data_IF_948589834943
#
_entry.id   IF_948589834943
#
_cell.length_a   1.000
_cell.length_b   1.000
_cell.length_c   1.000
_cell.angle_alpha   90.00
_cell.angle_beta   90.00
_cell.angle_gamma   90.00
#
_symmetry.space_group_name_H-M   'P 1'
#
loop_
_entity.id
_entity.type
_entity.pdbx_description
1 polymer ?
#
# COMPACT_ATOMS: atom_id res chain seq x y z
N UNK A 1 28.76 0.07 27.47
CA UNK A 1 27.96 0.94 26.79
C UNK A 1 28.41 1.15 25.18
N UNK A 2 27.75 0.96 24.56
CA UNK A 2 27.70 1.18 23.27
C UNK A 2 26.52 0.03 22.19
N UNK A 3 25.38 0.89 22.61
CA UNK A 3 24.16 -0.26 22.18
C UNK A 3 24.03 0.58 20.80
N UNK A 4 24.73 0.45 19.61
CA UNK A 4 24.32 1.24 18.03
C UNK A 4 23.11 1.14 17.57
N UNK A 5 22.40 1.80 17.33
CA UNK A 5 20.84 1.71 16.40
C UNK A 5 20.99 1.11 15.30
N UNK A 6 20.15 0.52 15.56
CA UNK A 6 19.96 -0.68 14.18
C UNK A 6 18.88 0.16 13.02
N UNK A 7 19.40 0.39 12.02
CA UNK A 7 18.53 1.05 11.24
C UNK A 7 17.71 -0.24 10.78
N UNK A 8 16.33 -0.10 10.85
CA UNK A 8 15.09 -1.08 10.53
C UNK A 8 14.93 -0.03 9.61
N UNK A 9 15.27 0.03 8.14
CA UNK A 9 14.99 0.06 7.07
C UNK A 9 14.88 -1.68 6.50
N UNK A 10 13.44 -1.85 6.62
CA UNK A 10 12.62 -2.80 6.12
C UNK A 10 12.72 -2.86 4.44
N UNK A 11 14.08 -2.95 4.24
CA UNK A 11 14.61 -3.25 2.64
C UNK A 11 13.90 -5.13 2.36
N UNK A 12 12.68 -4.96 1.71
CA UNK A 12 12.22 -6.34 0.71
C UNK A 12 13.01 -6.43 -0.52
N UNK A 13 14.22 -6.84 -0.22
CA UNK A 13 15.31 -7.71 -1.42
C UNK A 13 16.22 -8.89 -0.83
N UNK A 14 15.62 -9.79 -1.55
CA UNK A 14 16.65 -11.26 -1.98
C UNK A 14 16.18 -11.71 -3.07
N UNK A 15 16.86 -12.04 -3.84
CA UNK A 15 17.90 -13.00 -4.02
C UNK A 15 19.08 -12.16 -5.21
N UNK A 16 20.11 -12.04 -5.79
CA UNK A 16 21.27 -12.70 -5.64
C UNK A 16 22.55 -11.95 -5.46
N UNK A 17 23.87 -12.71 -4.94
CA UNK A 17 24.90 -11.69 -4.55
C UNK A 17 25.55 -10.93 -5.53
N UNK A 18 26.36 -9.51 -4.56
CA UNK A 18 27.37 -8.90 -5.32
C UNK A 18 26.88 -7.47 -6.00
N UNK A 19 26.27 -6.76 -4.53
CA UNK A 19 26.81 -5.10 -4.63
C UNK A 19 25.28 -4.61 -3.58
N UNK A 20 26.34 -4.08 -2.24
CA UNK A 20 25.74 -3.59 -1.37
C UNK A 20 25.30 -2.12 -1.80
N UNK A 21 24.40 -1.89 -2.42
CA UNK A 21 23.71 -0.05 -2.50
C UNK A 21 23.26 0.06 -1.05
N UNK A 22 24.08 1.00 -0.94
CA UNK A 22 23.33 1.66 0.83
C UNK A 22 22.05 2.21 0.44
N UNK A 23 20.90 1.89 1.49
CA UNK A 23 19.49 2.44 1.10
C UNK A 23 19.83 4.09 0.49
N UNK A 24 19.80 4.67 -0.50
CA UNK A 24 19.55 5.61 -1.35
C UNK A 24 17.88 5.34 -1.40
N UNK A 25 17.10 6.75 -1.23
CA UNK A 25 15.85 7.10 -1.28
C UNK A 25 15.31 6.56 -2.42
N UNK A 26 14.43 5.35 -1.74
CA UNK A 26 14.08 4.60 -3.11
C UNK A 26 12.24 5.24 -3.50
N UNK A 27 12.64 6.14 -4.71
CA UNK A 27 10.96 6.81 -5.00
C UNK A 27 10.91 6.30 -6.08
N UNK A 28 9.58 5.63 -5.94
CA UNK A 28 9.16 4.74 -6.82
C UNK A 28 8.50 5.78 -8.12
N UNK A 29 8.72 6.88 -8.05
CA UNK A 29 8.81 7.93 -9.29
C UNK A 29 9.86 7.67 -9.84
N UNK A 30 11.05 7.37 -9.56
CA UNK A 30 12.08 7.42 -10.04
C UNK A 30 12.52 5.50 -10.45
N UNK A 31 11.65 4.76 -10.30
CA UNK A 31 11.47 3.27 -10.72
C UNK A 31 10.97 2.82 -11.95
N UNK A 32 9.99 3.90 -12.27
CA UNK A 32 9.28 3.63 -12.97
C UNK A 32 9.58 4.36 -14.35
N UNK A 33 10.65 4.70 -15.08
CA UNK A 33 11.48 5.68 -15.88
C UNK A 33 11.14 4.79 -17.23
N UNK A 34 11.07 3.80 -17.92
CA UNK A 34 10.61 3.28 -19.01
C UNK A 34 9.29 3.72 -19.52
N UNK A 35 9.14 3.22 -20.91
CA UNK A 35 7.71 3.66 -21.55
C UNK A 35 7.41 2.52 -21.61
N UNK A 36 5.89 1.98 -22.03
CA UNK A 36 5.41 0.96 -22.21
C UNK A 36 4.53 -0.22 -20.93
N UNK A 37 3.76 -1.42 -21.39
CA UNK A 37 3.41 -2.29 -20.62
C UNK A 37 5.03 -2.91 -20.23
N UNK A 38 4.74 -3.42 -18.92
CA UNK A 38 5.94 -4.02 -18.67
C UNK A 38 5.85 -5.09 -17.63
N UNK A 39 6.33 -5.92 -17.25
CA UNK A 39 6.13 -7.56 -16.66
C UNK A 39 7.81 -7.51 -15.71
N UNK A 40 7.41 -7.69 -15.15
CA UNK A 40 8.51 -8.06 -14.44
C UNK A 40 8.24 -9.07 -13.13
N UNK A 41 9.25 -10.55 -13.80
CA UNK A 41 9.34 -11.65 -12.85
C UNK A 41 10.53 -11.81 -12.31
N UNK A 42 10.09 -11.35 -11.02
CA UNK A 42 10.95 -11.59 -9.75
C UNK A 42 11.26 -13.02 -9.25
N UNK A 43 10.74 -14.04 -9.64
CA UNK A 43 11.05 -15.21 -9.54
C UNK A 43 10.24 -16.70 -9.87
N UNK A 44 9.84 -17.65 -9.71
CA UNK A 44 9.01 -18.85 -10.09
C UNK A 44 7.84 -18.43 -9.08
N UNK A 45 6.95 -17.73 -9.82
CA UNK A 45 5.51 -17.29 -8.78
C UNK A 45 5.64 -15.98 -8.33
N UNK A 46 6.03 -15.31 -8.98
CA UNK A 46 6.13 -13.72 -8.93
C UNK A 46 6.49 -12.98 -9.85
N UNK A 47 4.92 -12.04 -10.18
CA UNK A 47 5.11 -11.26 -11.38
C UNK A 47 4.45 -9.81 -11.23
N UNK A 48 5.19 -8.76 -11.20
CA UNK A 48 4.57 -7.59 -11.42
C UNK A 48 4.11 -7.27 -12.73
N UNK A 49 2.51 -7.03 -12.97
CA UNK A 49 2.12 -6.49 -13.99
C UNK A 49 1.85 -4.81 -14.00
N UNK A 50 2.06 -4.26 -15.25
CA UNK A 50 1.45 -2.71 -14.92
C UNK A 50 1.65 -2.00 -16.42
N UNK A 51 0.53 -1.47 -16.26
CA UNK A 51 1.33 -0.27 -17.94
C UNK A 51 1.60 0.87 -17.31
N UNK A 52 2.29 1.52 -18.24
CA UNK A 52 2.82 3.04 -17.46
C UNK A 52 1.81 3.83 -17.76
N UNK A 53 1.90 3.82 -19.65
CA UNK A 53 1.32 4.64 -20.16
C UNK A 53 -0.11 3.82 -21.09
N UNK A 54 -1.04 3.64 -20.42
CA UNK A 54 -2.16 2.92 -20.74
C UNK A 54 -2.78 3.93 -22.23
N UNK A 55 -3.19 2.90 -23.09
CA UNK A 55 -4.02 3.27 -24.52
C UNK A 55 -5.16 4.32 -24.00
N UNK A 56 -5.40 3.65 -22.98
CA UNK A 56 -6.85 4.83 -22.74
C UNK A 56 -6.70 5.93 -21.52
N UNK A 57 -5.20 6.31 -21.77
CA UNK A 57 -4.98 7.99 -21.20
C UNK A 57 -5.08 7.73 -19.54
N UNK A 58 -5.53 6.56 -18.77
CA UNK A 58 -4.97 6.52 -17.57
C UNK A 58 -3.53 6.50 -17.33
N UNK A 59 -3.18 6.95 -15.74
CA UNK A 59 -2.01 6.82 -15.24
C UNK A 59 -1.99 5.91 -14.17
N UNK A 60 -1.06 4.96 -14.50
CA UNK A 60 -0.46 3.70 -13.23
C UNK A 60 -0.04 5.15 -12.05
N UNK A 61 -0.58 4.53 -10.97
CA UNK A 61 -0.03 5.32 -9.75
C UNK A 61 0.53 4.19 -8.76
N UNK A 62 0.06 3.03 -8.78
CA UNK A 62 0.83 2.12 -7.68
C UNK A 62 0.69 0.97 -8.22
N UNK A 63 1.75 0.01 -8.37
CA UNK A 63 1.85 -1.49 -8.68
C UNK A 63 2.18 -2.04 -7.39
N UNK A 64 2.17 -3.58 -7.07
CA UNK A 64 2.74 -4.27 -5.72
C UNK A 64 2.61 -5.44 -6.56
N UNK A 65 3.66 -6.45 -5.84
CA UNK A 65 3.11 -7.90 -5.72
C UNK A 65 3.39 -8.49 -4.79
N UNK A 66 2.38 -9.38 -3.99
CA UNK A 66 3.06 -9.57 -2.50
C UNK A 66 3.87 -11.40 -2.83
N UNK A 67 4.73 -11.33 -2.48
CA UNK A 67 5.73 -12.22 -2.06
C UNK A 67 5.59 -13.01 -1.49
N UNK A 68 4.50 -13.32 -0.61
CA UNK A 68 4.09 -14.40 -0.66
C UNK A 68 2.62 -15.20 -0.91
N UNK A 69 1.85 -14.94 -1.29
CA UNK A 69 0.26 -15.27 -2.21
C UNK A 69 0.84 -15.16 -3.60
N UNK A 70 2.05 -14.57 -3.71
CA UNK A 70 2.23 -13.95 -5.59
C UNK A 70 1.06 -13.02 -6.70
N UNK A 71 -0.12 -12.20 -5.61
CA UNK A 71 -1.34 -11.55 -5.96
C UNK A 71 -0.06 -10.28 -6.43
N UNK A 72 -0.49 -9.62 -7.63
CA UNK A 72 -0.08 -8.65 -7.47
C UNK A 72 -1.28 -7.19 -8.19
N UNK A 73 -1.46 -6.37 -7.83
CA UNK A 73 -2.82 -5.57 -7.81
C UNK A 73 -1.41 -3.88 -8.21
N UNK A 74 -2.72 -3.66 -9.11
CA UNK A 74 -1.98 -2.07 -9.70
C UNK A 74 -3.47 -1.12 -9.63
N UNK A 75 -3.30 0.12 -9.29
CA UNK A 75 -4.54 1.12 -9.39
C UNK A 75 -3.86 2.02 -10.48
N UNK A 76 -4.69 2.61 -11.00
CA UNK A 76 -4.78 3.32 -11.88
C UNK A 76 -5.66 4.54 -11.91
N UNK A 77 -5.34 5.82 -12.05
CA UNK A 77 -6.31 7.23 -12.29
C UNK A 77 -6.59 7.67 -14.08
N UNK A 78 -7.84 7.03 -13.87
CA UNK A 78 -8.50 7.18 -14.79
C UNK A 78 -8.21 8.75 -15.75
N UNK A 79 -8.10 8.67 -17.01
CA UNK A 79 -8.11 9.62 -17.93
C UNK A 79 -8.84 11.10 -17.55
N UNK A 80 -10.55 10.68 -17.26
CA UNK A 80 -11.81 11.42 -17.14
C UNK A 80 -12.20 11.42 -15.89
N UNK A 81 -10.90 11.37 -14.61
CA UNK A 81 -11.27 11.37 -12.92
C UNK A 81 -11.81 12.52 -12.64
N UNK A 82 -12.89 12.35 -12.04
CA UNK A 82 -13.75 13.24 -11.20
C UNK A 82 -13.06 13.59 -9.64
N UNK A 83 -12.57 14.45 -9.46
CA UNK A 83 -11.86 15.13 -8.33
C UNK A 83 -12.89 14.94 -7.61
N UNK A 84 -14.00 15.09 -7.58
CA UNK A 84 -15.30 15.46 -6.63
C UNK A 84 -15.73 14.02 -6.07
N UNK A 85 -15.55 13.28 -7.21
CA UNK A 85 -16.60 11.39 -7.08
C UNK A 85 -15.40 10.87 -7.49
N UNK A 86 -14.11 10.63 -6.64
CA UNK A 86 -12.73 10.05 -6.92
C UNK A 86 -13.35 8.44 -7.38
N UNK A 87 -13.38 7.93 -8.49
CA UNK A 87 -12.93 6.31 -8.92
C UNK A 87 -11.51 6.28 -9.49
N UNK A 88 -11.23 5.02 -9.05
CA UNK A 88 -9.85 4.27 -9.58
C UNK A 88 -10.21 2.58 -10.28
N UNK A 89 -9.79 2.65 -11.24
CA UNK A 89 -9.35 1.19 -11.64
C UNK A 89 -8.42 0.68 -10.96
N UNK A 90 -8.68 -0.64 -10.58
CA UNK A 90 -7.63 -1.61 -9.89
C UNK A 90 -8.04 -2.93 -10.93
N UNK A 91 -6.97 -3.44 -10.98
CA UNK A 91 -6.32 -4.66 -11.63
C UNK A 91 -5.23 -5.53 -10.63
N UNK A 92 -6.12 -6.48 -10.39
CA UNK A 92 -5.62 -7.37 -9.57
C UNK A 92 -5.21 -9.33 -10.89
N UNK A 93 -4.16 -9.64 -10.60
CA UNK A 93 -3.05 -10.63 -10.81
C UNK A 93 -3.58 -11.83 -9.78
N UNK A 94 -3.92 -12.61 -9.96
CA UNK A 94 -3.66 -13.89 -9.06
C UNK A 94 -2.66 -14.60 -9.40
N UNK A 95 -2.33 -15.71 -8.70
CA UNK A 95 -1.04 -16.50 -8.73
C UNK A 95 -0.96 -17.26 -9.82
N UNK A 96 -2.43 -17.75 -10.54
CA UNK A 96 -2.40 -18.15 -11.85
C UNK A 96 -2.01 -17.59 -12.56
N UNK A 97 -2.26 -16.07 -12.70
CA UNK A 97 -2.01 -14.99 -13.44
C UNK A 97 -3.54 -14.31 -13.62
N UNK A 98 -4.70 -15.01 -13.35
CA UNK A 98 -5.95 -14.45 -13.93
C UNK A 98 -6.01 -13.21 -13.73
N UNK A 99 -6.35 -11.99 -14.75
CA UNK A 99 -6.40 -11.13 -14.51
C UNK A 99 -8.20 -10.47 -14.23
N UNK A 100 -8.49 -9.88 -13.01
CA UNK A 100 -9.80 -9.23 -12.84
C UNK A 100 -9.45 -7.66 -12.73
N UNK A 101 -10.41 -6.79 -12.97
CA UNK A 101 -10.43 -5.34 -13.28
C UNK A 101 -12.14 -5.11 -12.34
N UNK A 102 -11.91 -3.97 -11.92
CA UNK A 102 -12.93 -3.24 -11.01
C UNK A 102 -12.54 -1.85 -11.00
N UNK A 103 -13.82 -1.38 -10.63
CA UNK A 103 -13.78 0.25 -10.47
C UNK A 103 -13.87 0.54 -8.96
N UNK A 104 -12.91 1.53 -7.98
CA UNK A 104 -12.86 1.47 -6.61
C UNK A 104 -13.83 2.91 -6.42
N UNK A 105 -14.91 3.22 -5.77
CA UNK A 105 -15.05 4.57 -5.70
C UNK A 105 -14.73 5.00 -3.82
N UNK A 106 -13.82 5.74 -3.75
CA UNK A 106 -13.24 5.82 -2.50
C UNK A 106 -13.87 6.25 -1.28
N UNK A 107 -15.02 6.90 -1.90
CA UNK A 107 -16.17 7.06 -0.80
C UNK A 107 -16.81 5.88 -0.04
N UNK A 108 -16.61 4.72 -0.71
CA UNK A 108 -17.42 3.78 -0.59
C UNK A 108 -16.36 2.65 0.79
N UNK A 109 -15.13 3.12 0.29
CA UNK A 109 -14.03 2.23 1.17
C UNK A 109 -13.99 2.21 2.67
N UNK A 110 -13.99 1.46 3.32
CA UNK A 110 -14.18 1.13 5.14
C UNK A 110 -12.95 0.91 5.38
N UNK A 111 -11.99 1.47 5.96
CA UNK A 111 -10.42 1.32 6.26
C UNK A 111 -10.39 0.37 7.33
N UNK A 112 -12.00 0.45 7.89
CA UNK A 112 -11.83 -1.04 8.87
C UNK A 112 -12.55 -2.34 8.59
N UNK A 113 -12.83 -2.76 6.96
CA UNK A 113 -13.38 -3.55 6.83
C UNK A 113 -12.83 -3.63 5.34
N UNK A 114 -11.86 -3.22 4.80
CA UNK A 114 -12.06 -3.14 3.20
C UNK A 114 -11.10 -4.53 2.57
N UNK A 115 -11.07 -4.65 1.45
CA UNK A 115 -10.30 -5.64 0.76
C UNK A 115 -9.03 -4.96 0.71
N UNK A 116 -7.85 -5.95 0.15
CA UNK A 116 -6.19 -5.24 -0.26
C UNK A 116 -6.85 -4.53 -1.11
N UNK A 117 -7.29 -5.01 -2.18
CA UNK A 117 -7.97 -3.89 -3.56
C UNK A 117 -8.09 -2.44 -3.22
N UNK A 118 -9.07 -2.81 -2.49
CA UNK A 118 -9.81 -1.44 -2.12
C UNK A 118 -9.04 -0.42 -1.35
N UNK A 119 -8.14 -0.82 -0.37
CA UNK A 119 -7.32 -0.04 0.42
C UNK A 119 -5.82 -0.19 -0.18
N UNK A 120 -5.54 -0.47 -1.25
CA UNK A 120 -4.50 0.31 -1.91
C UNK A 120 -5.18 0.84 -2.80
N UNK A 121 -6.19 1.07 -3.77
CA UNK A 121 -6.46 2.24 -4.25
C UNK A 121 -6.82 3.60 -3.63
N UNK A 122 -7.41 3.23 -2.25
CA UNK A 122 -7.64 4.25 -1.12
C UNK A 122 -6.50 5.41 -0.76
N UNK A 123 -4.93 4.29 -0.79
CA UNK A 123 -3.61 4.79 -0.03
C UNK A 123 -3.00 5.68 -1.22
N UNK A 124 -3.29 5.10 -2.70
CA UNK A 124 -3.31 5.21 -4.19
C UNK A 124 -3.37 6.95 -4.10
N UNK A 125 -5.16 7.21 -3.76
CA UNK A 125 -5.70 8.52 -3.63
C UNK A 125 -5.25 9.53 -2.33
N UNK A 126 -4.78 8.52 -1.35
CA UNK A 126 -4.46 9.82 -0.15
C UNK A 126 -2.83 10.42 -0.50
N UNK A 127 -2.01 9.59 -1.60
CA UNK A 127 -1.04 10.08 -2.12
C UNK A 127 -0.79 10.64 -2.81
N UNK A 128 -1.36 11.02 -4.02
CA UNK A 128 -1.84 11.36 -5.24
C UNK A 128 -2.42 12.88 -4.54
N UNK A 129 -3.73 12.64 -4.03
CA UNK A 129 -3.91 13.75 -3.38
C UNK A 129 -3.70 14.86 -2.50
N UNK A 130 -1.82 14.48 -1.82
CA UNK A 130 -1.25 15.05 -1.06
C UNK A 130 -1.77 14.87 0.80
N UNK A 131 -3.20 14.42 0.62
CA UNK A 131 -3.61 13.99 2.13
C UNK A 131 -3.01 13.52 3.07
N UNK A 132 -1.99 12.28 2.37
CA UNK A 132 -1.49 11.61 3.30
C UNK A 132 -0.04 10.97 1.66
N UNK A 133 1.07 11.97 2.08
CA UNK A 133 2.25 11.35 1.19
C UNK A 133 2.68 10.21 0.89
N UNK A 134 3.00 9.26 2.04
CA UNK A 134 3.59 8.23 2.41
C UNK A 134 2.04 7.13 2.24
N UNK A 135 1.02 7.11 1.73
CA UNK A 135 0.17 6.39 2.31
C UNK A 135 0.17 4.87 1.62
N UNK A 136 0.41 4.80 0.53
CA UNK A 136 0.70 3.37 -0.37
C UNK A 136 1.85 2.55 0.24
N UNK A 137 2.91 2.72 0.76
CA UNK A 137 3.86 2.22 1.64
C UNK A 137 3.47 2.31 3.07
N UNK A 138 3.16 3.17 3.64
CA UNK A 138 2.15 2.39 5.30
C UNK A 138 1.50 1.38 4.88
N UNK A 139 0.23 1.52 4.10
CA UNK A 139 -0.34 0.34 3.50
C UNK A 139 0.23 -0.79 3.10
N UNK A 140 1.17 -0.76 2.52
CA UNK A 140 1.86 -2.27 2.30
C UNK A 140 2.48 -2.65 3.50
N UNK A 141 3.43 -1.82 4.39
CA UNK A 141 3.52 -2.18 5.86
C UNK A 141 2.73 -2.27 6.74
N UNK A 142 1.53 -2.21 7.17
CA UNK A 142 0.64 -2.27 7.75
C UNK A 142 -0.12 -3.91 7.22
N UNK A 143 -0.07 -3.97 5.98
CA UNK A 143 -0.91 -5.33 5.38
C UNK A 143 -0.05 -6.59 5.48
N UNK A 144 1.29 -6.27 5.47
CA UNK A 144 2.13 -7.15 5.63
C UNK A 144 1.84 -8.11 7.29
N UNK A 145 1.27 -7.57 8.52
CA UNK A 145 1.18 -8.26 9.68
C UNK A 145 -0.28 -8.92 9.61
N UNK A 146 -1.10 -8.94 8.35
CA UNK A 146 -2.37 -9.85 8.08
C UNK A 146 -1.82 -11.10 8.02
N UNK A 147 -0.65 -11.59 7.54
CA UNK A 147 -0.18 -12.82 7.43
C UNK A 147 0.56 -13.36 9.21
N UNK A 148 0.75 -12.51 10.01
CA UNK A 148 1.03 -12.89 11.31
C UNK A 148 -0.67 -12.95 11.95
N UNK A 149 -1.46 -12.45 11.79
CA UNK A 149 -2.59 -12.80 12.48
C UNK A 149 -3.12 -13.89 11.35
N UNK A 150 -3.30 -14.26 10.50
CA UNK A 150 -3.85 -15.21 8.95
C UNK A 150 -2.65 -16.06 8.31
N UNK A 151 -1.90 -16.78 8.75
CA UNK A 151 -0.93 -17.04 7.62
C UNK A 151 -1.40 -17.44 6.50
N UNK A 152 -3.00 -18.22 6.13
CA UNK A 152 -3.65 -18.69 5.56
C UNK A 152 -3.97 -17.70 4.35
N UNK A 153 -3.98 -16.34 4.81
CA UNK A 153 -4.24 -14.88 4.07
C UNK A 153 -4.13 -15.45 2.33
N UNK A 154 -5.06 -15.32 1.36
CA UNK A 154 -4.41 -15.41 0.40
C UNK A 154 -4.02 -14.02 -0.84
N UNK A 155 -4.13 -13.26 0.26
CA UNK A 155 -3.54 -11.78 -0.36
C UNK A 155 -4.65 -11.00 -0.86
N UNK A 156 -6.20 -11.16 -0.96
CA UNK A 156 -7.08 -10.66 -1.44
C UNK A 156 -8.05 -10.06 -0.46
N UNK A 157 -8.72 -10.90 0.74
CA UNK A 157 -9.37 -11.29 1.45
C UNK A 157 -9.69 -9.44 2.10
N UNK A 158 -10.47 -9.46 3.07
CA UNK A 158 -10.67 -8.30 3.60
C UNK A 158 -9.93 -8.36 5.61
N UNK A 159 -9.81 -6.92 5.77
CA UNK A 159 -9.20 -6.69 7.08
C UNK A 159 -9.22 -5.36 7.19
N UNK A 160 -8.78 -5.21 8.97
CA UNK A 160 -8.92 -4.33 9.58
C UNK A 160 -7.72 -3.28 9.51
N UNK A 161 -8.18 -2.28 8.54
CA UNK A 161 -6.45 -1.73 8.33
C UNK A 161 -6.40 -0.38 8.99
N UNK A 162 -7.25 -0.08 10.06
CA UNK A 162 -7.25 0.99 11.18
C UNK A 162 -6.73 0.04 12.60
N UNK A 163 -6.83 -1.39 12.56
CA UNK A 163 -6.24 -1.53 13.44
C UNK A 163 -4.62 -1.89 13.25
N UNK A 164 -4.76 -2.92 11.75
CA UNK A 164 -3.15 -2.67 11.63
C UNK A 164 -2.27 -1.42 11.48
N UNK A 165 -3.08 -0.24 11.38
CA UNK A 165 -2.13 1.05 11.45
C UNK A 165 -1.68 1.09 12.88
N UNK A 166 -2.94 1.00 13.40
CA UNK A 166 -2.49 1.37 15.02
C UNK A 166 -1.68 0.56 16.41
N UNK A 167 -1.55 -0.92 15.45
CA UNK A 167 -0.27 -2.13 15.57
C UNK A 167 0.85 -1.20 15.02
N UNK A 168 1.10 -1.13 14.06
CA UNK A 168 2.75 -0.39 13.76
C UNK A 168 2.68 0.83 14.16
N UNK A 169 1.70 2.05 14.76
CA UNK A 169 2.11 2.62 15.16
C UNK A 169 2.73 2.20 16.59
N UNK A 170 2.21 1.47 17.95
CA UNK A 170 2.37 0.92 18.90
C UNK A 170 3.79 0.09 18.69
N UNK A 171 3.95 -0.37 17.52
CA UNK A 171 5.52 -1.01 17.40
C UNK A 171 6.38 -0.23 17.20
N UNK A 172 5.92 0.65 16.39
CA UNK A 172 7.34 1.62 16.33
C UNK A 172 8.03 2.89 17.13
N UNK A 173 6.37 2.91 18.13
CA UNK A 173 6.92 3.13 19.42
C UNK A 173 7.74 2.39 20.70
N UNK A 174 7.05 1.13 20.58
CA UNK A 174 7.73 0.31 21.66
C UNK A 174 9.39 0.43 21.07
N UNK A 175 9.39 0.13 20.08
CA UNK A 175 11.09 0.07 19.40
C UNK A 175 11.90 1.30 19.61
N UNK A 176 10.88 2.62 20.11
CA UNK A 176 11.93 3.68 19.87
C UNK A 176 11.75 4.45 18.93
N UNK A 177 11.23 4.26 17.49
CA UNK A 177 11.46 4.86 16.30
C UNK A 177 10.30 5.54 16.21
N UNK A 178 10.45 7.27 16.38
CA UNK A 178 9.45 8.20 16.78
C UNK A 178 9.28 8.61 15.12
N UNK A 179 10.07 8.73 14.20
CA UNK A 179 9.75 8.79 12.90
C UNK A 179 8.50 7.54 12.48
N UNK A 180 8.47 6.80 12.46
CA UNK A 180 7.91 5.29 12.36
C UNK A 180 6.73 5.50 12.83
N UNK A 181 6.85 5.83 14.47
CA UNK A 181 5.28 6.38 14.72
C UNK A 181 4.61 7.68 14.05
N UNK A 182 5.20 8.51 13.81
CA UNK A 182 4.62 9.44 13.34
C UNK A 182 4.07 9.28 12.01
N UNK A 183 4.58 8.56 11.28
CA UNK A 183 4.16 7.86 9.72
C UNK A 183 2.97 7.42 10.00
N UNK A 184 3.00 6.17 10.62
CA UNK A 184 1.80 5.34 10.86
C UNK A 184 0.62 6.40 11.72
N UNK A 185 0.85 7.28 12.77
CA UNK A 185 0.39 8.10 12.81
C UNK A 185 -0.14 8.79 11.85
N UNK A 186 0.11 9.73 10.84
CA UNK A 186 -0.40 10.62 9.79
C UNK A 186 -1.22 9.63 8.91
N UNK A 187 -0.99 8.12 8.62
CA UNK A 187 -1.96 7.50 7.99
C UNK A 187 -2.69 7.13 8.78
N UNK A 188 -2.84 6.42 9.99
CA UNK A 188 -3.95 6.44 10.74
C UNK A 188 -5.09 7.51 11.27
N UNK A 189 -4.68 8.79 11.13
CA UNK A 189 -5.60 10.28 11.17
C UNK A 189 -6.41 9.72 9.78
N UNK A 190 -5.15 9.75 9.08
CA UNK A 190 -5.73 10.46 7.22
C UNK A 190 -6.91 9.16 7.29
N UNK A 191 -6.97 7.81 7.80
CA UNK A 191 -7.79 6.98 7.66
C UNK A 191 -9.07 7.53 8.22
N UNK A 192 -8.60 7.70 9.60
CA UNK A 192 -9.83 7.87 10.38
C UNK A 192 -10.75 9.03 10.02
N UNK A 193 -10.11 10.72 9.32
CA UNK A 193 -10.34 11.26 8.84
C UNK A 193 -11.82 11.24 7.64
N UNK A 194 -11.37 9.99 6.59
CA UNK A 194 -11.80 9.73 5.81
C UNK A 194 -13.59 8.98 6.46
N UNK A 195 -13.51 8.52 7.61
CA UNK A 195 -14.78 8.11 8.53
C UNK A 195 -15.51 9.23 8.75
N UNK A 196 -14.89 10.51 9.41
CA UNK A 196 -15.83 11.30 9.54
C UNK A 196 -16.40 11.95 8.25
N UNK A 197 -15.83 12.00 7.47
CA UNK A 197 -16.23 12.40 6.08
C UNK A 197 -17.01 11.89 5.51
N UNK A 198 -17.64 10.88 6.14
CA UNK A 198 -18.55 9.91 5.56
C UNK A 198 -19.90 9.47 6.13
N UNK A 199 -19.74 10.32 7.66
CA UNK A 199 -20.89 9.98 8.62
C UNK A 199 -20.68 8.95 9.68
N UNK A 200 -19.32 8.37 9.19
CA UNK A 200 -19.37 7.26 10.33
C UNK A 200 -18.64 7.56 12.08
N UNK A 201 -19.82 8.10 13.27
CA UNK A 201 -18.88 8.79 14.42
C UNK A 201 -17.84 8.11 14.64
N UNK A 202 -16.81 8.74 15.38
CA UNK A 202 -16.05 8.41 16.18
C UNK A 202 -16.12 8.39 17.67
N UNK A 203 -16.01 7.74 18.75
CA UNK A 203 -15.90 7.60 19.85
C UNK A 203 -14.24 7.51 19.84
N UNK A 204 -14.12 9.02 20.63
CA UNK A 204 -12.65 9.36 21.23
C UNK A 204 -12.23 7.96 22.08
N UNK A 205 -10.68 7.61 21.19
CA UNK A 205 -10.22 6.68 22.33
C UNK A 205 -9.17 7.73 22.15
N UNK A 206 -8.97 8.35 23.67
CA UNK A 206 -8.01 8.79 24.38
C UNK A 206 -7.11 7.85 24.78
N UNK A 207 -5.91 7.38 24.35
CA UNK A 207 -4.82 6.42 25.48
C UNK A 207 -4.63 6.90 26.23
N UNK A 208 -4.64 5.96 27.63
CA UNK A 208 -4.32 6.05 28.93
C UNK A 208 -3.41 5.34 29.03
#
# INVERSE_FOLDING_TARGET
MRIGAVDNTYSYQRINESKTNKAENWDFKNAIGGKGISTISLSEGLTLHYDKTPTDGSRCLSSWVDARSGVNTVIYKPADFDESDPEYRVEVWDKDGNKTEQMVKISEVDPSNATTAEMHAYSAYLSDSGKCKNAVDSFLMCRSQIYDKNPSYDGLGSANFMELARDMMQMQYTIGNTQGYLRFKAFFDALSESRNFFGANTKSYAFM
#
